data_IF_247566930361
#
_entry.id   IF_247566930361
#
_cell.length_a   1.000
_cell.length_b   1.000
_cell.length_c   1.000
_cell.angle_alpha   90.00
_cell.angle_beta   90.00
_cell.angle_gamma   90.00
#
_symmetry.space_group_name_H-M   'P 1'
#
loop_
_entity.id
_entity.type
_entity.pdbx_description
1 polymer ?
#
# COMPACT_ATOMS: atom_id res chain seq x y z
N UNK A 1 -54.42 -51.39 -23.98
CA UNK A 1 -55.20 -50.14 -24.41
C UNK A 1 -54.36 -48.81 -23.67
N UNK A 2 -54.76 -48.34 -24.86
CA UNK A 2 -53.79 -46.86 -25.10
C UNK A 2 -53.53 -45.71 -24.59
N UNK A 3 -52.70 -45.11 -24.27
CA UNK A 3 -52.80 -43.11 -23.88
C UNK A 3 -53.23 -42.62 -22.77
N UNK A 4 -52.24 -41.99 -22.42
CA UNK A 4 -52.28 -40.35 -21.69
C UNK A 4 -50.88 -39.74 -21.67
N UNK A 5 -50.25 -39.24 -22.76
CA UNK A 5 -49.56 -38.38 -22.83
C UNK A 5 -49.68 -37.32 -21.70
N UNK A 6 -48.78 -36.59 -21.15
CA UNK A 6 -48.51 -35.25 -20.92
C UNK A 6 -47.14 -34.04 -20.20
N UNK A 7 -46.46 -34.01 -20.86
CA UNK A 7 -45.59 -33.06 -20.12
C UNK A 7 -44.02 -33.27 -19.31
N UNK A 8 -43.63 -32.56 -19.97
CA UNK A 8 -42.16 -31.37 -20.13
C UNK A 8 -42.22 -30.45 -19.05
N UNK A 9 -41.55 -30.82 -17.77
CA UNK A 9 -40.99 -29.38 -17.27
C UNK A 9 -39.75 -30.01 -16.33
N UNK A 10 -38.99 -29.23 -17.26
CA UNK A 10 -37.37 -28.96 -17.38
C UNK A 10 -37.52 -28.16 -16.07
N UNK A 11 -37.32 -28.29 -14.73
CA UNK A 11 -36.63 -26.93 -13.90
C UNK A 11 -35.27 -26.53 -14.00
N UNK A 12 -35.21 -25.56 -14.55
CA UNK A 12 -33.63 -24.55 -14.56
C UNK A 12 -33.89 -23.92 -13.36
N UNK A 13 -32.71 -24.81 -12.30
CA UNK A 13 -32.60 -23.90 -11.03
C UNK A 13 -31.74 -22.57 -11.57
N UNK A 14 -32.27 -21.30 -11.57
CA UNK A 14 -31.74 -20.38 -11.84
C UNK A 14 -31.45 -19.61 -10.57
N UNK A 15 -29.50 -20.23 -10.69
CA UNK A 15 -28.82 -19.72 -9.73
C UNK A 15 -28.87 -17.77 -9.98
N UNK A 16 -30.04 -17.12 -8.98
CA UNK A 16 -29.61 -16.10 -9.05
C UNK A 16 -28.26 -14.92 -8.12
N UNK A 17 -27.14 -15.76 -8.75
CA UNK A 17 -25.76 -14.77 -7.71
C UNK A 17 -25.88 -13.47 -7.92
N UNK A 18 -27.03 -12.63 -6.85
CA UNK A 18 -26.56 -10.99 -6.65
C UNK A 18 -25.38 -10.68 -6.10
N UNK A 19 -24.24 -10.25 -7.14
CA UNK A 19 -23.26 -9.95 -6.99
C UNK A 19 -23.86 -8.46 -6.56
N UNK A 20 -23.76 -8.21 -5.22
CA UNK A 20 -23.88 -6.69 -4.54
C UNK A 20 -22.67 -6.12 -4.66
N UNK A 21 -22.25 -5.61 -5.87
CA UNK A 21 -21.57 -4.61 -6.20
C UNK A 21 -22.15 -3.42 -4.97
N UNK A 22 -21.59 -3.88 -3.66
CA UNK A 22 -21.24 -2.32 -2.86
C UNK A 22 -19.62 -1.75 -3.16
N UNK A 23 -20.06 -0.27 -3.89
CA UNK A 23 -18.89 0.42 -4.23
C UNK A 23 -19.16 0.76 -2.36
N UNK A 24 -17.37 0.19 -1.74
CA UNK A 24 -16.84 0.48 -0.84
C UNK A 24 -16.25 1.71 -0.61
N UNK A 25 -16.70 2.82 -1.38
CA UNK A 25 -16.00 3.97 -1.73
C UNK A 25 -16.03 4.79 -0.15
N UNK A 26 -14.73 5.22 -0.12
CA UNK A 26 -14.25 5.28 1.32
C UNK A 26 -14.28 4.77 2.78
N UNK A 27 -14.01 3.23 2.48
CA UNK A 27 -13.28 2.93 3.28
C UNK A 27 -11.98 2.10 3.24
N UNK A 28 -10.84 2.14 4.26
CA UNK A 28 -9.51 1.30 4.01
C UNK A 28 -9.78 -0.24 3.73
N UNK A 29 -9.25 0.03 2.56
CA UNK A 29 -8.87 -1.36 2.26
C UNK A 29 -7.82 -1.73 2.32
N UNK A 30 -7.14 -3.41 2.44
CA UNK A 30 -5.77 -3.95 2.08
C UNK A 30 -5.44 -3.86 0.84
N UNK A 31 -4.14 -3.45 0.53
CA UNK A 31 -3.86 -4.35 -0.57
C UNK A 31 -3.18 -4.69 -1.02
N UNK A 32 -2.55 -5.47 -2.28
CA UNK A 32 -1.81 -6.68 -2.81
C UNK A 32 -0.54 -6.08 -2.97
N UNK A 33 0.28 -6.86 -3.61
CA UNK A 33 1.67 -6.60 -3.66
C UNK A 33 1.81 -6.20 -5.15
N UNK A 34 0.36 -6.48 -5.80
CA UNK A 34 0.42 -6.10 -7.31
C UNK A 34 0.21 -4.58 -7.30
N UNK A 35 -1.14 -4.24 -7.09
CA UNK A 35 -1.46 -3.02 -6.61
C UNK A 35 -0.27 -1.78 -5.69
N UNK A 36 0.19 -2.15 -5.10
CA UNK A 36 1.42 -1.56 -4.20
C UNK A 36 2.87 -1.15 -5.27
N UNK A 37 2.31 -1.86 -5.86
CA UNK A 37 3.88 -2.19 -7.59
C UNK A 37 3.53 -1.45 -8.61
N UNK A 38 2.13 -1.53 -8.43
CA UNK A 38 1.45 -0.61 -9.59
C UNK A 38 1.58 1.40 -8.93
N UNK A 39 1.27 1.57 -7.86
CA UNK A 39 1.26 2.92 -6.97
C UNK A 39 3.05 3.35 -7.23
N UNK A 40 3.61 2.28 -6.91
CA UNK A 40 4.99 2.79 -6.65
C UNK A 40 5.70 3.18 -8.26
N UNK A 41 5.43 2.71 -9.34
CA UNK A 41 5.46 2.94 -10.56
C UNK A 41 5.25 4.21 -11.03
N UNK A 42 3.69 4.59 -10.17
CA UNK A 42 3.31 6.11 -10.71
C UNK A 42 4.05 7.36 -9.84
N UNK A 43 4.67 6.98 -8.59
CA UNK A 43 5.44 8.03 -8.03
C UNK A 43 6.88 7.59 -8.01
N UNK A 44 7.37 6.89 -9.41
CA UNK A 44 8.69 7.07 -9.40
C UNK A 44 9.64 6.64 -8.60
N UNK A 45 9.03 5.75 -7.28
CA UNK A 45 9.89 5.19 -6.28
C UNK A 45 10.15 3.84 -6.93
N UNK A 46 11.70 3.46 -6.10
CA UNK A 46 11.68 2.08 -6.69
C UNK A 46 11.88 1.18 -5.21
N UNK A 47 11.35 0.46 -4.90
CA UNK A 47 12.17 -0.47 -3.58
C UNK A 47 13.35 -1.53 -3.79
N UNK A 48 14.41 -1.24 -2.88
CA UNK A 48 15.65 -1.79 -3.37
C UNK A 48 15.08 -3.52 -3.07
N UNK A 49 16.16 -4.62 -3.35
CA UNK A 49 16.25 -5.80 -3.54
C UNK A 49 16.67 -5.75 -2.11
N UNK A 50 15.62 -7.07 -1.94
CA UNK A 50 15.69 -7.75 -0.21
C UNK A 50 14.60 -7.37 0.59
N UNK A 51 13.90 -6.07 0.34
CA UNK A 51 12.91 -5.81 0.76
C UNK A 51 11.47 -6.16 0.11
N UNK A 52 11.06 -7.20 1.65
CA UNK A 52 10.21 -8.20 0.68
C UNK A 52 8.34 -7.14 1.59
N UNK A 53 7.78 -7.26 0.92
CA UNK A 53 6.35 -6.43 0.80
C UNK A 53 5.82 -7.50 2.08
N UNK A 54 4.82 -6.58 3.17
CA UNK A 54 4.85 -7.17 4.27
C UNK A 54 3.02 -6.57 4.02
N UNK A 55 2.59 -5.83 3.74
CA UNK A 55 1.20 -4.69 3.89
C UNK A 55 1.29 -3.45 3.04
N UNK A 56 -0.38 -3.40 2.73
CA UNK A 56 -0.31 -2.40 1.54
C UNK A 56 -1.84 -1.98 2.42
N UNK A 57 -1.87 -0.54 2.37
CA UNK A 57 -3.39 -0.48 3.00
C UNK A 57 -3.89 0.59 2.20
N UNK A 58 -4.92 1.21 1.52
CA UNK A 58 -5.78 2.63 0.92
C UNK A 58 -6.47 3.38 2.32
N UNK A 59 -5.97 4.62 2.50
CA UNK A 59 -6.95 5.32 3.08
C UNK A 59 -8.17 6.93 2.55
N UNK A 60 -9.11 7.19 3.24
CA UNK A 60 -10.03 8.06 2.54
C UNK A 60 -9.69 9.18 2.84
N UNK A 61 -9.38 10.16 2.07
CA UNK A 61 -9.00 11.85 2.48
C UNK A 61 -10.28 12.93 1.60
N UNK A 62 -10.06 13.68 1.92
CA UNK A 62 -11.05 14.82 1.94
C UNK A 62 -11.27 15.47 0.62
N UNK A 63 -9.74 14.37 -0.35
CA UNK A 63 -9.38 15.68 -1.54
C UNK A 63 -9.29 15.06 -3.07
N UNK A 64 -9.65 14.09 -3.12
CA UNK A 64 -10.37 12.83 -4.16
C UNK A 64 -9.76 11.34 -4.60
N UNK A 65 -8.58 11.25 -4.57
CA UNK A 65 -7.67 9.85 -4.55
C UNK A 65 -8.00 9.55 -3.02
N UNK A 66 -7.83 8.00 -2.92
CA UNK A 66 -7.51 7.77 -1.79
C UNK A 66 -6.14 7.53 -1.85
N UNK A 67 -5.34 8.05 -0.44
CA UNK A 67 -4.19 7.72 -0.54
C UNK A 67 -3.59 6.63 0.19
N UNK A 68 -2.45 5.77 -0.03
CA UNK A 68 -2.19 4.32 0.54
C UNK A 68 -0.46 4.63 0.62
N UNK A 69 -0.63 3.28 1.56
CA UNK A 69 0.28 3.26 2.48
C UNK A 69 0.83 1.59 2.42
N UNK A 70 2.27 1.62 2.48
CA UNK A 70 3.08 0.21 2.27
C UNK A 70 4.00 0.02 3.45
N UNK A 71 4.11 -1.23 3.50
CA UNK A 71 5.35 -1.22 4.42
C UNK A 71 6.19 -2.66 4.04
N UNK A 72 7.55 -2.53 3.80
CA UNK A 72 8.40 -3.37 3.55
C UNK A 72 9.15 -4.01 4.72
N UNK A 73 9.44 -5.57 4.72
CA UNK A 73 10.13 -5.26 5.82
C UNK A 73 11.67 -6.29 4.72
N UNK A 74 13.09 -6.15 5.85
CA UNK A 74 14.32 -6.14 5.16
C UNK A 74 15.03 -6.92 6.39
N UNK A 75 16.35 -7.27 5.87
CA UNK A 75 17.39 -7.39 7.03
C UNK A 75 17.90 -6.33 7.29
N UNK A 76 18.09 -5.94 8.85
CA UNK A 76 19.06 -4.70 9.78
C UNK A 76 19.75 -4.19 8.61
N UNK A 77 20.98 -5.05 7.94
CA UNK A 77 21.91 -4.31 7.09
C UNK A 77 21.16 -3.86 5.80
N UNK A 78 20.64 -3.52 5.42
CA UNK A 78 19.41 -2.41 4.42
C UNK A 78 18.78 -1.59 5.38
N UNK A 79 19.09 -1.54 6.51
CA UNK A 79 18.55 -0.01 7.47
C UNK A 79 19.37 1.11 7.52
N UNK A 80 20.32 0.62 6.65
CA UNK A 80 21.09 2.37 6.93
C UNK A 80 21.07 3.03 5.83
N UNK A 81 20.04 2.92 4.97
CA UNK A 81 19.32 3.95 3.87
C UNK A 81 20.37 4.15 2.75
N UNK A 82 21.67 3.46 2.36
CA UNK A 82 22.19 3.98 1.29
C UNK A 82 22.03 3.22 0.07
N UNK A 83 21.39 2.01 0.40
CA UNK A 83 20.83 0.96 -0.99
C UNK A 83 19.79 2.16 -1.14
N UNK A 84 18.61 2.48 -0.38
CA UNK A 84 17.29 3.00 -0.73
C UNK A 84 17.68 4.43 -1.37
N UNK A 85 18.45 5.08 -0.97
CA UNK A 85 18.68 6.58 -1.46
C UNK A 85 19.49 6.73 -2.72
N UNK A 86 20.24 5.31 -2.94
CA UNK A 86 20.73 4.80 -4.36
C UNK A 86 19.79 4.48 -5.77
N UNK A 87 18.92 3.64 -4.68
CA UNK A 87 17.77 3.09 -5.98
C UNK A 87 16.83 4.40 -6.30
N UNK A 88 17.03 5.62 -5.19
CA UNK A 88 15.60 6.53 -5.71
C UNK A 88 16.61 8.02 -5.98
N UNK A 89 16.91 8.33 -6.42
CA UNK A 89 18.04 9.62 -6.80
C UNK A 89 17.27 10.89 -6.67
N UNK A 90 16.15 10.71 -7.54
CA UNK A 90 15.00 12.03 -7.69
C UNK A 90 14.06 12.21 -6.47
N UNK A 91 14.46 11.50 -5.23
CA UNK A 91 13.70 11.97 -3.78
C UNK A 91 15.34 12.73 -3.15
N UNK A 92 14.67 13.41 -1.98
CA UNK A 92 15.53 13.84 -1.17
C UNK A 92 16.38 13.32 -0.46
N UNK A 93 17.84 13.40 0.06
CA UNK A 93 18.28 12.45 0.54
C UNK A 93 17.80 12.33 2.28
N UNK A 94 17.47 11.09 2.18
CA UNK A 94 17.02 10.41 3.51
C UNK A 94 18.07 11.20 4.94
N UNK A 95 17.12 11.90 6.09
CA UNK A 95 17.31 12.74 7.04
C UNK A 95 16.66 11.72 8.32
N UNK A 96 17.90 11.69 9.25
CA UNK A 96 17.53 10.65 10.30
C UNK A 96 16.48 12.05 11.24
N UNK A 97 15.74 11.30 12.20
CA UNK A 97 13.84 11.84 12.88
C UNK A 97 13.36 10.63 13.77
N UNK A 98 12.94 11.31 14.85
CA UNK A 98 12.57 10.72 16.29
C UNK A 98 11.15 10.10 16.20
N UNK A 99 10.72 9.51 17.41
CA UNK A 99 9.48 9.37 17.53
C UNK A 99 8.62 10.28 17.73
N UNK A 100 9.13 11.05 18.45
CA UNK A 100 8.00 12.32 18.97
C UNK A 100 7.93 13.61 17.68
N UNK A 101 8.55 12.90 16.16
CA UNK A 101 8.67 13.86 15.19
C UNK A 101 8.14 13.18 13.89
N UNK A 102 7.71 11.78 14.37
CA UNK A 102 7.23 11.24 13.20
C UNK A 102 6.24 11.52 12.06
N UNK A 103 6.46 12.14 10.78
CA UNK A 103 5.87 12.74 9.90
C UNK A 103 4.39 12.56 10.20
N UNK A 104 3.19 13.23 9.05
CA UNK A 104 1.87 13.23 9.23
C UNK A 104 1.63 11.52 7.93
N UNK A 105 0.65 10.98 8.08
CA UNK A 105 0.33 9.99 7.14
C UNK A 105 -0.34 8.69 7.94
N UNK A 106 -0.71 7.76 7.14
CA UNK A 106 -2.15 6.97 7.49
C UNK A 106 -1.23 5.58 7.82
N UNK A 107 -0.08 6.11 9.24
CA UNK A 107 1.09 4.45 9.64
C UNK A 107 0.43 3.60 10.19
N UNK A 108 -0.30 3.71 10.99
CA UNK A 108 -1.96 2.59 11.56
C UNK A 108 -1.97 1.56 10.65
N UNK A 109 -2.43 1.55 9.24
CA UNK A 109 -2.45 0.97 8.58
C UNK A 109 -1.91 -0.05 7.80
N UNK A 110 -0.57 0.07 8.22
CA UNK A 110 0.83 -0.80 7.78
C UNK A 110 1.28 -1.00 9.29
N UNK A 111 0.62 -1.04 10.74
CA UNK A 111 1.58 -1.44 11.28
C UNK A 111 3.01 -0.83 11.86
N UNK A 112 3.28 0.60 11.83
CA UNK A 112 4.28 1.31 11.39
C UNK A 112 4.79 0.89 13.37
N UNK A 113 5.84 0.82 13.41
CA UNK A 113 6.67 0.80 15.27
C UNK A 113 7.28 1.47 15.30
N UNK A 114 7.64 2.54 16.24
CA UNK A 114 8.71 3.10 16.50
C UNK A 114 10.09 2.66 16.64
N UNK A 115 11.03 2.74 16.48
CA UNK A 115 12.17 2.22 16.62
C UNK A 115 13.53 3.83 16.67
N UNK A 116 14.63 2.96 17.28
CA UNK A 116 15.70 3.66 18.02
C UNK A 116 16.58 4.44 16.36
N UNK A 117 16.34 3.64 15.55
CA UNK A 117 16.94 4.28 14.22
C UNK A 117 16.14 4.53 13.09
N UNK A 118 15.55 5.85 13.19
CA UNK A 118 14.86 5.79 11.74
C UNK A 118 15.27 7.40 11.05
N UNK A 119 14.86 6.62 10.21
CA UNK A 119 15.38 8.12 9.02
C UNK A 119 14.29 8.85 7.89
N UNK A 120 13.43 9.72 7.14
CA UNK A 120 12.79 9.78 6.66
C UNK A 120 13.10 10.79 5.37
N UNK A 121 12.73 10.92 4.20
CA UNK A 121 12.64 11.80 3.29
C UNK A 121 11.39 11.79 2.70
N UNK A 122 10.84 12.75 1.85
CA UNK A 122 9.52 13.47 1.36
C UNK A 122 10.21 13.89 -0.18
N UNK A 123 8.77 13.69 -1.10
CA UNK A 123 9.28 14.11 -2.17
C UNK A 123 7.79 15.18 -2.44
N UNK A 124 7.91 16.25 -2.47
CA UNK A 124 6.85 17.04 -2.91
C UNK A 124 6.31 16.93 -3.96
N UNK A 125 4.27 17.27 -4.35
CA UNK A 125 4.12 16.60 -5.34
C UNK A 125 4.76 17.65 -6.43
N UNK A 126 4.47 16.81 -7.94
CA UNK A 126 4.64 17.55 -8.95
C UNK A 126 3.26 17.39 -9.95
N UNK A 127 3.41 18.00 -10.82
CA UNK A 127 2.16 18.01 -12.34
C UNK A 127 1.25 17.02 -12.17
N UNK A 128 2.19 15.66 -11.94
CA UNK A 128 1.53 14.17 -12.03
C UNK A 128 1.70 13.26 -10.67
N UNK A 129 2.48 13.42 -9.98
CA UNK A 129 2.62 12.81 -8.95
C UNK A 129 2.24 13.59 -7.13
N UNK A 130 1.16 12.85 -6.38
CA UNK A 130 1.07 12.97 -4.92
C UNK A 130 2.13 12.71 -4.06
N UNK A 131 2.51 13.71 -3.24
CA UNK A 131 3.47 14.00 -2.11
C UNK A 131 3.53 12.69 -1.53
N UNK A 132 4.58 12.36 -1.52
CA UNK A 132 5.27 10.79 -0.81
C UNK A 132 6.05 11.83 0.13
N UNK A 133 5.93 10.43 1.64
CA UNK A 133 6.49 10.00 2.86
C UNK A 133 7.25 9.04 2.66
N UNK A 134 8.07 8.85 2.86
CA UNK A 134 9.02 7.54 3.21
C UNK A 134 9.54 7.22 4.45
N UNK A 135 9.50 6.39 5.31
CA UNK A 135 10.17 6.24 6.46
C UNK A 135 10.93 4.61 6.23
N UNK A 136 12.10 5.23 7.17
CA UNK A 136 13.03 3.75 7.01
C UNK A 136 13.73 3.23 8.39
N UNK A 137 13.12 2.59 8.96
CA UNK A 137 13.32 2.04 10.70
C UNK A 137 14.40 1.06 10.23
N UNK A 138 14.88 0.82 11.75
CA UNK A 138 15.35 -0.28 12.40
C UNK A 138 15.55 -0.54 13.92
N UNK A 139 15.49 -2.19 14.27
CA UNK A 139 14.85 -2.25 15.79
C UNK A 139 16.65 -3.38 15.99
N UNK A 140 17.92 -3.21 15.49
CA UNK A 140 18.88 -3.54 15.33
C UNK A 140 18.73 -5.84 15.24
N UNK A 141 17.56 -5.59 15.11
CA UNK A 141 17.58 -7.57 14.18
C UNK A 141 17.03 -7.42 12.20
N UNK A 142 16.16 -6.44 12.18
CA UNK A 142 15.45 -6.24 10.94
C UNK A 142 14.76 -4.67 10.51
N UNK A 143 15.03 -4.11 9.35
CA UNK A 143 14.81 -3.03 8.15
C UNK A 143 13.40 -2.61 8.17
N UNK A 144 12.55 -1.94 8.53
CA UNK A 144 11.25 -1.57 7.67
C UNK A 144 11.11 -0.82 7.28
N UNK A 145 10.85 -0.34 5.90
CA UNK A 145 10.52 0.53 5.01
C UNK A 145 9.11 0.74 4.94
N UNK A 146 8.31 1.77 4.92
CA UNK A 146 7.42 2.38 4.87
C UNK A 146 7.40 3.70 3.70
N UNK A 147 5.96 3.87 2.85
CA UNK A 147 6.14 4.52 1.99
C UNK A 147 4.45 4.73 2.27
N UNK A 148 4.32 6.44 2.82
CA UNK A 148 2.82 6.85 2.54
C UNK A 148 2.66 7.96 1.40
N UNK A 149 1.73 7.94 0.80
CA UNK A 149 1.49 8.12 -0.67
C UNK A 149 -0.11 9.37 -0.40
N UNK A 150 -0.17 10.63 -0.61
CA UNK A 150 -0.98 11.67 0.06
C UNK A 150 -1.85 10.63 -1.27
N UNK A 151 -3.42 10.82 -1.33
CA UNK A 151 -4.59 10.86 -2.35
C UNK A 151 -4.93 12.74 -2.78
N UNK A 152 -4.73 12.96 -3.85
CA UNK A 152 -5.30 14.59 -4.24
C UNK A 152 -6.44 14.31 -5.39
#
# INVERSE_FOLDING_TARGET
MTDSWKLLCASAILVLLTASCASEIGKPRSMDSDEVTHNLQRIAFTVPDGFEFAQGATHSEFSGQPAWSARFDAPDELGNGLTLSAANPSYPPLQPFACQTVPPGSWAGVNFTCESEMMTTSAEPKSTTDPVTVLLTRDGQRSSLYIYCQGH
#
